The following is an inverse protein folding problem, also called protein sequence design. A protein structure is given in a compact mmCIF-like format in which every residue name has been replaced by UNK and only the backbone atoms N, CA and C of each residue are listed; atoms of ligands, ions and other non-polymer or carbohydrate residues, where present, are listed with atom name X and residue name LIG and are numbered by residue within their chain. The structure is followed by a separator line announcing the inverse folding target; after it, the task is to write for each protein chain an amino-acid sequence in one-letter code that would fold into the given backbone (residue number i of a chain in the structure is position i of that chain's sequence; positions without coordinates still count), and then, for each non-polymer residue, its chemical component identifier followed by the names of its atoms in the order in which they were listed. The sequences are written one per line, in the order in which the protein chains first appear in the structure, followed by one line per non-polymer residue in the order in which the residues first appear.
data_IF_136590727688
#
_entry.id   IF_136590727688
#
_cell.length_a   1.000
_cell.length_b   1.000
_cell.length_c   1.000
_cell.angle_alpha   90.00
_cell.angle_beta   90.00
_cell.angle_gamma   90.00
#
_symmetry.space_group_name_H-M   'P 1'
#
loop_
_entity.id
_entity.type
_entity.pdbx_description
1 polymer ?
#
# COMPACT_ATOMS: atom_id res chain seq x y z
N UNK A 1 -11.38 15.20 2.25
CA UNK A 1 -10.00 14.11 2.56
C UNK A 1 -9.05 13.51 1.13
N UNK A 2 -8.08 13.98 1.75
CA UNK A 2 -6.89 13.73 0.50
C UNK A 2 -6.78 12.31 -0.17
N UNK A 3 -6.81 11.89 -1.32
CA UNK A 3 -6.58 10.61 -1.84
C UNK A 3 -5.19 10.26 -1.98
N UNK A 4 -4.54 8.97 -1.72
CA UNK A 4 -3.28 8.89 -1.76
C UNK A 4 -2.84 8.68 -3.11
N UNK A 5 -1.42 8.78 -3.27
CA UNK A 5 -0.98 9.25 -4.84
C UNK A 5 0.14 8.39 -4.98
N UNK A 6 -0.70 7.57 -6.01
CA UNK A 6 0.53 6.44 -6.81
C UNK A 6 1.22 7.03 -7.60
N UNK A 7 2.44 6.89 -7.81
CA UNK A 7 3.79 7.21 -8.52
C UNK A 7 4.58 5.99 -9.22
N UNK A 8 4.20 5.47 -10.67
CA UNK A 8 4.69 4.16 -11.40
C UNK A 8 6.08 4.33 -11.70
N UNK A 9 6.92 3.80 -10.58
CA UNK A 9 8.44 3.83 -11.22
C UNK A 9 9.30 3.58 -11.88
N UNK A 10 8.71 2.18 -12.09
CA UNK A 10 9.23 1.06 -13.14
C UNK A 10 8.05 -0.07 -13.10
N UNK A 11 7.83 -0.15 -14.68
CA UNK A 11 6.40 -1.27 -15.54
C UNK A 11 7.32 -2.30 -16.55
N UNK A 12 7.67 -3.59 -15.88
CA UNK A 12 7.94 -4.29 -17.27
C UNK A 12 7.44 -5.56 -16.92
N UNK A 13 7.98 -6.49 -17.87
CA UNK A 13 6.81 -8.10 -17.77
C UNK A 13 6.95 -8.61 -16.89
N UNK A 14 7.61 -8.19 -16.01
CA UNK A 14 8.45 -8.79 -14.21
C UNK A 14 7.76 -8.54 -13.89
N UNK A 15 7.73 -7.06 -13.17
CA UNK A 15 7.18 -5.90 -12.32
C UNK A 15 6.62 -4.92 -12.57
N UNK A 16 5.97 -4.32 -11.15
CA UNK A 16 5.95 -2.94 -11.65
C UNK A 16 5.95 -2.47 -9.96
N UNK A 17 6.61 -1.69 -10.12
CA UNK A 17 7.09 -0.86 -8.74
C UNK A 17 6.93 0.45 -8.50
N UNK A 18 5.32 0.76 -7.38
CA UNK A 18 4.86 2.18 -7.51
C UNK A 18 5.01 2.16 -6.48
N UNK A 19 5.59 3.75 -6.38
CA UNK A 19 5.54 4.83 -4.79
C UNK A 19 4.10 4.98 -4.46
N UNK A 20 3.84 5.08 -3.20
CA UNK A 20 2.63 5.23 -2.51
C UNK A 20 2.55 6.44 -1.98
N UNK A 21 2.31 7.65 -1.92
CA UNK A 21 2.42 8.86 -0.99
C UNK A 21 1.26 8.95 -0.81
N UNK A 22 0.94 8.85 1.09
CA UNK A 22 -0.40 9.84 1.58
C UNK A 22 0.26 10.82 2.37
N UNK A 23 -0.30 11.98 1.59
CA UNK A 23 0.01 13.08 1.63
C UNK A 23 -0.36 13.92 3.26
N UNK A 24 -1.32 13.19 4.14
CA UNK A 24 -1.76 13.75 5.42
C UNK A 24 -2.71 12.28 5.79
N UNK A 25 -2.61 12.81 7.32
CA UNK A 25 -3.53 11.47 7.91
C UNK A 25 -5.04 11.86 7.36
N UNK A 26 -5.55 10.31 7.18
CA UNK A 26 -6.27 9.98 6.62
C UNK A 26 -6.70 9.90 4.94
N UNK A 27 -5.34 9.78 4.57
CA UNK A 27 -5.34 9.62 2.58
C UNK A 27 -5.60 8.72 2.75
N UNK A 28 -6.23 7.86 1.65
CA UNK A 28 -6.57 6.81 1.41
C UNK A 28 -5.91 6.43 0.46
N UNK A 29 -5.87 4.98 -0.21
CA UNK A 29 -5.43 4.35 -1.39
C UNK A 29 -6.88 4.61 -2.06
N UNK A 30 -8.29 4.10 -1.72
CA UNK A 30 -9.55 3.49 -1.86
C UNK A 30 -9.65 2.05 -2.62
N UNK A 31 -10.55 1.62 -1.90
CA UNK A 31 -10.97 -0.23 -2.76
C UNK A 31 -10.01 -0.36 -3.58
N UNK A 32 -9.47 -1.56 -3.87
CA UNK A 32 -8.88 -1.72 -4.58
C UNK A 32 -8.43 -3.29 -4.73
N UNK A 33 -7.93 -4.21 -5.46
CA UNK A 33 -8.21 -5.14 -6.26
C UNK A 33 -6.87 -5.68 -6.45
N UNK A 34 -5.72 -6.36 -5.71
CA UNK A 34 -4.95 -6.47 -6.24
C UNK A 34 -4.55 -8.38 -7.10
N UNK A 35 -3.55 -7.67 -8.28
CA UNK A 35 -4.14 -8.49 -9.70
C UNK A 35 -2.79 -10.10 -9.61
N UNK A 36 -1.87 -9.10 -8.80
CA UNK A 36 -0.97 -10.08 -8.38
C UNK A 36 -0.23 -10.63 -7.41
N UNK A 37 0.47 -11.04 -6.45
CA UNK A 37 1.31 -10.97 -5.55
C UNK A 37 2.70 -9.81 -5.26
N UNK A 38 2.37 -8.77 -4.27
CA UNK A 38 3.38 -7.99 -4.02
C UNK A 38 3.86 -8.25 -3.29
N UNK A 39 5.16 -6.70 -2.76
CA UNK A 39 5.70 -7.11 -1.83
C UNK A 39 5.55 -5.67 -1.22
N UNK A 40 5.57 -5.10 -0.02
CA UNK A 40 5.40 -3.50 0.28
C UNK A 40 6.82 -3.22 1.06
N UNK A 41 7.50 -2.13 0.58
CA UNK A 41 9.16 -2.00 1.40
C UNK A 41 8.31 -0.71 2.07
N UNK A 42 8.04 -0.43 3.66
CA UNK A 42 7.95 0.88 4.00
C UNK A 42 8.42 1.58 3.99
N UNK A 43 8.88 2.80 3.73
CA UNK A 43 10.12 3.99 3.31
C UNK A 43 10.03 5.13 5.06
N UNK A 44 8.78 5.97 5.26
CA UNK A 44 8.20 6.31 6.67
C UNK A 44 8.04 5.32 7.60
N UNK A 45 7.24 4.49 7.61
CA UNK A 45 6.45 3.65 8.88
C UNK A 45 5.31 4.54 9.00
N UNK A 46 4.90 3.96 10.29
CA UNK A 46 3.75 4.89 10.66
C UNK A 46 2.71 3.42 10.87
N UNK A 47 1.26 4.04 11.27
CA UNK A 47 0.32 3.27 11.15
C UNK A 47 -0.78 3.81 10.09
N UNK A 48 -1.61 2.26 9.64
CA UNK A 48 -2.26 2.37 9.01
C UNK A 48 -3.66 1.71 9.24
N UNK A 49 -4.96 2.24 9.30
CA UNK A 49 -5.82 1.30 9.06
C UNK A 49 -6.31 0.59 7.60
N UNK A 50 -6.71 -0.70 7.47
CA UNK A 50 -6.81 -1.60 6.40
C UNK A 50 -8.44 -1.67 6.51
N UNK A 51 -9.25 -1.42 5.23
CA UNK A 51 -10.36 -2.04 5.26
C UNK A 51 -10.68 -3.31 4.57
N UNK A 52 -10.89 -4.28 4.75
CA UNK A 52 -10.64 -5.60 4.04
C UNK A 52 -12.45 -5.84 3.27
N UNK A 53 -12.24 -7.10 2.73
CA UNK A 53 -13.29 -7.06 1.43
C UNK A 53 -14.43 -7.03 2.13
N UNK A 54 -14.72 -7.91 3.36
CA UNK A 54 -15.71 -8.18 4.43
C UNK A 54 -16.52 -6.75 5.16
N UNK A 55 -15.53 -5.39 4.88
CA UNK A 55 -15.74 -4.30 5.50
C UNK A 55 -15.31 -4.36 6.84
N UNK A 56 -14.52 -5.49 7.63
CA UNK A 56 -14.38 -4.81 8.48
C UNK A 56 -12.85 -4.63 8.57
N UNK A 57 -12.08 -3.73 9.79
CA UNK A 57 -10.65 -2.94 9.60
C UNK A 57 -10.40 -3.52 10.71
N UNK A 58 -8.90 -3.57 10.49
CA UNK A 58 -7.38 -3.62 11.37
C UNK A 58 -6.69 -2.65 11.29
N UNK A 59 -6.18 -2.50 12.22
CA UNK A 59 -4.86 -1.40 12.54
C UNK A 59 -3.57 -2.54 11.93
N UNK A 60 -2.72 -1.81 11.15
CA UNK A 60 -1.71 -2.34 10.23
C UNK A 60 -0.28 -1.15 10.63
N UNK A 61 0.72 -1.39 11.44
CA UNK A 61 2.25 -0.82 11.80
C UNK A 61 3.01 -0.84 10.64
N UNK A 62 3.60 -0.19 9.96
CA UNK A 62 4.58 -0.20 9.63
C UNK A 62 6.09 -0.11 9.62
N UNK A 63 6.76 -0.56 9.54
CA UNK A 63 8.54 -0.35 10.15
C UNK A 63 8.90 0.47 8.72
N UNK A 64 10.47 1.13 9.19
CA UNK A 64 10.88 1.69 7.61
C UNK A 64 11.69 0.90 7.26
N UNK A 65 11.86 0.28 5.93
CA UNK A 65 12.75 -0.95 5.69
C UNK A 65 12.60 -2.28 6.14
N UNK A 66 11.28 -2.55 6.93
CA UNK A 66 11.03 -4.02 7.10
C UNK A 66 9.76 -4.64 6.43
N UNK A 67 9.96 -4.95 5.07
CA UNK A 67 9.23 -5.68 3.90
C UNK A 67 8.04 -6.38 4.55
N UNK A 68 7.14 -6.95 3.88
CA UNK A 68 6.18 -7.79 3.83
C UNK A 68 5.47 -7.92 2.14
N UNK A 69 4.17 -9.12 2.39
CA UNK A 69 4.36 -9.39 1.58
C UNK A 69 2.69 -9.79 1.11
N UNK A 70 1.96 -9.61 0.41
CA UNK A 70 0.82 -9.16 0.31
C UNK A 70 0.62 -10.30 -0.81
N UNK A 71 -0.63 -11.10 -1.25
CA UNK A 71 -1.27 -12.23 -2.18
C UNK A 71 -1.79 -11.68 -3.11
N UNK A 72 -2.34 -12.16 -4.45
CA UNK A 72 -3.10 -11.40 -5.40
C UNK A 72 -4.57 -12.13 -4.91
N UNK A 73 -5.25 -11.39 -5.00
CA UNK A 73 -7.04 -11.46 -4.86
C UNK A 73 -7.28 -10.20 -4.01
N UNK A 74 -6.12 -9.92 -3.20
CA UNK A 74 -6.66 -8.75 -1.99
C UNK A 74 -7.04 -7.95 -2.56
N UNK A 75 -8.56 -7.98 -1.30
CA UNK A 75 -9.55 -6.72 -1.65
C UNK A 75 -9.29 -5.82 -0.49
N UNK A 76 -8.85 -4.17 -0.53
CA UNK A 76 -8.76 -3.64 0.85
C UNK A 76 -8.96 -2.14 0.00
N UNK A 77 -8.49 -1.63 1.17
CA UNK A 77 -8.85 -0.17 1.04
C UNK A 77 -7.34 0.50 2.51
N UNK A 78 -6.65 1.25 1.66
CA UNK A 78 -5.32 1.59 2.84
C UNK A 78 -5.24 2.86 3.38
N UNK A 79 -5.60 3.28 4.63
CA UNK A 79 -5.93 5.05 5.17
C UNK A 79 -4.36 4.80 5.86
N UNK A 80 -3.98 6.08 5.55
CA UNK A 80 -2.83 6.62 6.52
C UNK A 80 -3.64 7.31 7.92
N UNK A 81 -2.98 6.53 8.89
CA UNK A 81 -3.70 6.71 10.69
C UNK A 81 -2.21 7.10 10.97
N UNK A 82 -1.07 7.74 10.61
CA UNK A 82 0.05 8.11 11.33
C UNK A 82 0.05 9.03 11.86
N UNK A 83 -0.90 10.05 11.86
CA UNK A 83 -0.96 11.84 11.74
C UNK A 83 0.14 12.92 11.21
N UNK A 84 0.67 12.22 10.28
CA UNK A 84 1.85 12.52 9.03
C UNK A 84 1.73 12.31 7.94
N UNK A 85 2.81 12.51 6.53
CA UNK A 85 2.98 12.26 5.23
C UNK A 85 3.40 10.85 5.61
N UNK A 86 2.72 9.94 4.88
CA UNK A 86 3.57 8.57 4.76
C UNK A 86 3.83 7.90 3.65
N UNK A 87 4.96 7.04 3.32
CA UNK A 87 5.57 7.06 2.29
C UNK A 87 5.90 5.20 2.11
N UNK A 88 5.51 4.35 0.91
CA UNK A 88 6.24 2.82 0.54
C UNK A 88 6.00 2.93 -0.48
N UNK A 89 6.74 1.76 -1.08
CA UNK A 89 7.07 1.35 -2.23
C UNK A 89 5.86 -0.37 -2.42
N UNK A 90 5.58 -0.35 -3.36
CA UNK A 90 4.51 -1.45 -3.88
C UNK A 90 5.50 -2.17 -4.75
N UNK A 91 5.99 -3.23 -4.69
CA UNK A 91 6.93 -4.61 -5.90
C UNK A 91 5.75 -5.09 -6.13
N UNK A 92 4.81 -5.27 -7.45
CA UNK A 92 4.13 -5.80 -8.06
C UNK A 92 4.69 -7.46 -9.02
N UNK A 93 4.41 -8.61 -8.20
CA UNK A 93 5.46 -9.83 -9.16
C UNK A 93 4.78 -10.58 -10.46
N UNK A 94 4.74 -9.72 -11.31
CA UNK A 94 3.71 -10.34 -12.38
C UNK A 94 4.15 -11.64 -13.37
N UNK A 95 5.47 -12.15 -12.88
CA UNK A 95 5.74 -13.28 -13.21
C UNK A 95 5.98 -14.23 -11.84
N UNK A 96 5.87 -15.96 -11.87
CA UNK A 96 5.36 -16.35 -11.04
C UNK A 96 6.92 -17.55 -11.41
#
# INVERSE_FOLDING_TARGET
MTAAEPTIDLDDDRVRVTSWRFPSDGSATGRHRHEYDYIVVPVTGGRFVVSDADGSTREMTQTPGQSYQGTAGTVHDVTNASGAEAVFVEIELKTR
#
